data_IF_925707842184
#
_entry.id   IF_925707842184
#
_cell.length_a   1.000
_cell.length_b   1.000
_cell.length_c   1.000
_cell.angle_alpha   90.00
_cell.angle_beta   90.00
_cell.angle_gamma   90.00
#
_symmetry.space_group_name_H-M   'P 1'
#
loop_
_entity.id
_entity.type
_entity.pdbx_description
1 polymer ?
#
# COMPACT_ATOMS: atom_id res chain seq x y z
N UNK A 1 -20.92 -18.81 15.35
CA UNK A 1 -22.14 -19.49 13.84
C UNK A 1 -22.56 -20.53 14.51
N UNK A 2 -23.69 -20.84 13.69
CA UNK A 2 -24.01 -22.26 14.13
C UNK A 2 -24.34 -22.63 12.74
N UNK A 3 -23.81 -23.80 12.12
CA UNK A 3 -24.45 -24.59 10.79
C UNK A 3 -25.13 -25.57 11.34
N UNK A 4 -26.68 -24.90 11.31
CA UNK A 4 -28.03 -26.51 10.98
C UNK A 4 -27.94 -27.27 9.86
N UNK A 5 -27.89 -28.76 9.62
CA UNK A 5 -28.53 -29.13 8.73
C UNK A 5 -29.78 -30.03 9.28
N UNK A 6 -30.76 -29.83 8.86
CA UNK A 6 -31.97 -30.75 9.15
C UNK A 6 -31.48 -32.67 8.54
N UNK A 7 -31.82 -33.30 9.28
CA UNK A 7 -31.23 -34.75 9.96
C UNK A 7 -33.23 -35.27 9.03
N UNK A 8 -33.22 -36.34 7.95
CA UNK A 8 -34.37 -36.94 7.67
C UNK A 8 -34.08 -38.13 7.78
N UNK A 9 -34.92 -39.17 8.60
CA UNK A 9 -34.89 -40.63 8.81
C UNK A 9 -36.10 -40.63 8.15
N UNK A 10 -36.26 -41.84 6.78
CA UNK A 10 -37.38 -42.63 6.26
C UNK A 10 -38.21 -41.26 6.14
N UNK A 11 -37.98 -40.19 5.46
CA UNK A 11 -38.45 -38.96 5.02
C UNK A 11 -39.41 -37.95 6.01
N UNK A 12 -39.16 -38.64 7.92
CA UNK A 12 -39.63 -38.41 8.77
C UNK A 12 -38.69 -36.87 9.44
N UNK A 13 -38.75 -35.64 9.42
CA UNK A 13 -38.11 -34.80 10.12
C UNK A 13 -37.66 -35.50 11.33
N UNK A 14 -36.20 -35.55 11.81
CA UNK A 14 -35.95 -36.13 13.33
C UNK A 14 -35.39 -35.18 13.62
N UNK A 15 -34.63 -34.09 13.34
CA UNK A 15 -33.88 -33.06 14.27
C UNK A 15 -32.44 -32.14 13.40
N UNK A 16 -32.02 -31.35 14.20
CA UNK A 16 -30.65 -30.78 13.15
C UNK A 16 -29.56 -31.35 13.99
N UNK A 17 -28.36 -31.78 12.93
CA UNK A 17 -27.34 -31.56 13.42
C UNK A 17 -26.88 -29.81 13.36
N UNK A 18 -26.05 -29.74 14.33
CA UNK A 18 -25.86 -28.61 14.22
C UNK A 18 -24.20 -28.37 15.12
N UNK A 19 -23.46 -27.87 14.17
CA UNK A 19 -22.29 -27.65 14.34
C UNK A 19 -22.08 -26.37 15.01
N UNK A 20 -21.38 -26.09 16.16
CA UNK A 20 -21.28 -25.07 16.79
C UNK A 20 -19.38 -24.18 16.22
N UNK A 21 -19.19 -23.18 15.40
CA UNK A 21 -17.75 -22.94 15.16
C UNK A 21 -17.86 -21.35 15.54
N UNK A 22 -16.43 -21.17 16.20
CA UNK A 22 -16.13 -20.16 16.61
C UNK A 22 -15.29 -19.14 15.36
N UNK A 23 -16.34 -17.83 15.21
CA UNK A 23 -15.67 -17.72 14.02
C UNK A 23 -14.68 -17.01 13.76
N UNK A 24 -13.79 -16.27 15.06
CA UNK A 24 -12.01 -15.75 15.20
C UNK A 24 -11.60 -17.03 14.96
N UNK A 25 -11.63 -18.39 15.01
CA UNK A 25 -10.54 -19.17 14.62
C UNK A 25 -10.63 -19.91 13.27
N UNK A 26 -11.74 -19.81 12.99
CA UNK A 26 -12.06 -20.52 11.45
C UNK A 26 -11.52 -19.32 10.61
N UNK A 27 -11.65 -18.02 11.04
CA UNK A 27 -10.47 -17.12 9.78
C UNK A 27 -9.24 -17.24 10.34
N UNK A 28 -8.76 -17.43 11.41
CA UNK A 28 -7.20 -17.21 11.74
C UNK A 28 -6.10 -17.14 10.58
N UNK A 29 -6.28 -18.71 10.46
CA UNK A 29 -4.87 -18.96 9.05
C UNK A 29 -5.55 -18.16 8.19
N UNK A 30 -6.52 -17.62 7.79
CA UNK A 30 -6.52 -16.84 6.67
C UNK A 30 -6.15 -15.24 6.80
N UNK A 31 -6.48 -14.83 8.18
CA UNK A 31 -5.75 -13.39 8.82
C UNK A 31 -4.55 -13.50 8.84
N UNK A 32 -3.75 -14.67 9.16
CA UNK A 32 -2.40 -14.42 9.57
C UNK A 32 -1.58 -14.60 7.86
N UNK A 33 -2.00 -15.06 6.62
CA UNK A 33 -1.52 -15.13 5.82
C UNK A 33 -1.85 -13.78 4.83
N UNK A 34 -3.29 -13.29 5.15
CA UNK A 34 -3.20 -11.94 4.55
C UNK A 34 -2.33 -10.90 5.34
N UNK A 35 -1.83 -11.05 6.37
CA UNK A 35 -0.62 -10.18 7.44
C UNK A 35 0.42 -10.55 6.78
N UNK A 36 0.71 -11.43 6.85
CA UNK A 36 1.97 -11.60 5.94
C UNK A 36 2.28 -11.20 4.64
N UNK A 37 1.16 -11.47 3.75
CA UNK A 37 1.16 -11.23 2.40
C UNK A 37 0.96 -9.27 2.30
N UNK A 38 0.79 -8.48 3.40
CA UNK A 38 1.22 -7.12 3.61
C UNK A 38 -0.09 -6.68 3.57
N UNK A 39 -1.56 -6.89 3.45
CA UNK A 39 -3.05 -6.58 3.39
C UNK A 39 -3.30 -6.25 4.86
N UNK A 40 -4.21 -5.58 4.65
CA UNK A 40 -5.06 -5.15 5.34
C UNK A 40 -6.19 -5.71 5.37
N UNK A 41 -6.90 -6.09 6.22
CA UNK A 41 -8.66 -6.75 6.31
C UNK A 41 -9.76 -6.40 7.23
N UNK A 42 -10.81 -6.43 6.68
CA UNK A 42 -12.14 -6.07 7.37
C UNK A 42 -13.63 -7.35 7.01
N UNK A 43 -13.58 -7.82 7.82
CA UNK A 43 -14.26 -9.06 7.79
C UNK A 43 -15.51 -8.63 7.77
N UNK A 44 -16.80 -8.60 7.57
CA UNK A 44 -18.08 -8.11 7.70
C UNK A 44 -19.03 -9.01 7.34
N UNK A 45 -20.13 -8.86 8.60
CA UNK A 45 -21.46 -10.43 8.36
C UNK A 45 -22.61 -9.80 8.74
N UNK A 46 -23.69 -9.89 7.58
CA UNK A 46 -24.90 -9.27 7.18
C UNK A 46 -25.57 -10.17 8.54
N UNK A 47 -26.41 -9.45 9.20
CA UNK A 47 -27.66 -10.41 10.12
C UNK A 47 -28.94 -10.69 9.35
N UNK A 48 -29.68 -12.17 9.88
CA UNK A 48 -30.59 -12.26 8.68
C UNK A 48 -32.22 -11.66 8.91
N UNK A 49 -31.74 -10.78 10.11
CA UNK A 49 -32.84 -9.66 10.00
C UNK A 49 -32.73 -8.38 9.99
N UNK A 50 -31.88 -7.89 9.47
CA UNK A 50 -31.33 -6.49 9.40
C UNK A 50 -29.98 -6.40 8.53
N UNK A 51 -30.88 -5.63 7.28
CA UNK A 51 -29.72 -5.52 5.86
C UNK A 51 -28.39 -4.70 6.18
N UNK A 52 -28.33 -4.73 7.44
CA UNK A 52 -26.62 -3.96 7.69
C UNK A 52 -25.69 -5.17 7.91
N UNK A 53 -24.45 -4.78 7.00
CA UNK A 53 -23.13 -5.68 7.69
C UNK A 53 -22.38 -4.94 8.91
N UNK A 54 -21.78 -5.88 10.12
CA UNK A 54 -21.27 -5.51 10.77
C UNK A 54 -20.22 -6.32 10.77
N UNK A 55 -19.03 -5.34 10.80
CA UNK A 55 -17.75 -5.34 10.79
C UNK A 55 -17.53 -6.43 12.43
N UNK A 56 -16.94 -7.47 11.91
CA UNK A 56 -16.12 -8.33 13.10
C UNK A 56 -14.66 -8.25 13.96
N UNK A 57 -13.93 -8.17 12.43
CA UNK A 57 -12.64 -8.30 12.86
C UNK A 57 -12.27 -7.06 11.63
N UNK A 58 -11.46 -5.44 11.98
CA UNK A 58 -11.48 -4.61 11.31
C UNK A 58 -9.96 -4.04 11.21
N UNK A 59 -9.37 -4.51 10.49
CA UNK A 59 -7.42 -3.54 10.60
C UNK A 59 -7.11 -2.85 9.34
N UNK A 60 -8.72 -2.31 8.61
CA UNK A 60 -8.70 -1.49 7.83
C UNK A 60 -8.93 -0.42 7.70
N UNK A 61 -7.77 0.55 6.73
CA UNK A 61 -8.05 1.98 6.98
C UNK A 61 -9.34 2.07 5.81
N UNK A 62 -10.13 3.66 5.87
CA UNK A 62 -11.61 3.95 5.49
C UNK A 62 -11.82 3.01 4.13
N UNK A 63 -11.13 3.05 3.33
CA UNK A 63 -11.26 2.63 1.88
C UNK A 63 -10.54 1.55 1.63
N UNK A 64 -11.73 0.13 1.31
CA UNK A 64 -10.98 -0.88 0.32
C UNK A 64 -10.71 -1.11 -0.61
N UNK A 65 -10.13 -1.73 -1.39
CA UNK A 65 -9.73 -1.80 -2.57
C UNK A 65 -9.96 -3.24 -3.55
N UNK A 66 -10.84 -3.91 -2.66
CA UNK A 66 -11.44 -5.26 -2.94
C UNK A 66 -12.18 -5.74 -2.36
N UNK A 67 -13.47 -6.29 -2.51
CA UNK A 67 -14.99 -6.41 -1.45
C UNK A 67 -14.82 -7.77 -2.49
N UNK A 68 -15.33 -8.44 -1.34
CA UNK A 68 -15.76 -10.20 -1.76
C UNK A 68 -16.90 -10.33 -0.92
N UNK A 69 -18.08 -10.75 -1.34
CA UNK A 69 -19.08 -11.27 -0.62
C UNK A 69 -19.32 -12.86 -1.15
N UNK A 70 -19.96 -13.61 0.03
CA UNK A 70 -19.88 -14.82 -0.07
C UNK A 70 -20.44 -15.16 0.96
N UNK A 71 -21.34 -16.62 0.64
CA UNK A 71 -22.36 -16.81 1.58
C UNK A 71 -22.19 -17.98 2.29
N UNK A 72 -22.46 -18.12 4.08
CA UNK A 72 -21.54 -19.14 4.63
C UNK A 72 -22.92 -19.34 5.64
N UNK A 73 -23.33 -20.79 6.31
CA UNK A 73 -24.73 -20.94 7.40
C UNK A 73 -25.77 -19.95 7.09
N UNK A 74 -26.01 -19.86 5.90
CA UNK A 74 -26.77 -18.82 5.94
C UNK A 74 -27.44 -17.20 6.21
N UNK A 75 -25.82 -16.93 6.51
CA UNK A 75 -25.56 -15.58 6.61
C UNK A 75 -24.88 -14.71 5.52
N UNK A 76 -24.64 -13.80 4.66
CA UNK A 76 -24.00 -13.32 3.72
C UNK A 76 -22.58 -12.46 4.94
N UNK A 77 -21.34 -12.85 4.36
CA UNK A 77 -20.42 -12.28 4.13
C UNK A 77 -19.79 -11.57 3.44
N UNK A 78 -18.99 -10.29 3.77
CA UNK A 78 -18.44 -9.66 3.39
C UNK A 78 -16.73 -9.57 4.00
N UNK A 79 -16.03 -9.69 2.60
CA UNK A 79 -14.62 -10.01 3.13
C UNK A 79 -13.58 -8.61 2.67
N UNK A 80 -13.46 -7.28 3.25
CA UNK A 80 -12.97 -6.40 1.87
C UNK A 80 -11.16 -6.15 2.47
N UNK A 81 -10.65 -6.21 1.90
CA UNK A 81 -8.92 -6.51 1.69
C UNK A 81 -8.39 -5.19 0.86
N UNK A 82 -7.29 -4.83 1.76
CA UNK A 82 -6.45 -3.31 0.92
C UNK A 82 -4.71 -3.72 1.17
N UNK A 83 -4.30 -3.34 0.55
CA UNK A 83 -3.02 -3.70 0.49
C UNK A 83 -2.31 -2.61 1.52
N UNK A 84 -1.00 -3.04 2.37
CA UNK A 84 -0.74 -1.77 3.62
C UNK A 84 0.03 -1.14 2.73
N UNK A 85 0.69 -1.28 1.39
CA UNK A 85 1.43 -0.33 0.51
C UNK A 85 0.84 0.71 -0.20
N UNK A 86 -0.17 0.32 -0.71
CA UNK A 86 -1.67 1.16 -1.23
C UNK A 86 -1.81 2.43 -1.14
N UNK A 87 -0.84 3.59 -1.54
CA UNK A 87 -0.47 4.51 -1.22
C UNK A 87 0.79 5.08 -1.16
N UNK A 88 1.55 4.40 -0.73
CA UNK A 88 2.96 4.49 -0.44
C UNK A 88 3.63 4.29 -2.01
N UNK A 89 4.52 5.59 -1.82
CA UNK A 89 5.22 5.39 -3.32
C UNK A 89 6.33 4.83 -2.77
N UNK A 90 6.64 4.28 -3.66
CA UNK A 90 7.91 3.00 -3.50
C UNK A 90 9.01 3.30 -3.15
N UNK A 91 9.83 3.04 -2.21
CA UNK A 91 11.22 3.73 -1.67
C UNK A 91 12.36 4.01 -3.06
N UNK A 92 11.72 2.67 -4.46
CA UNK A 92 12.45 3.06 -5.16
C UNK A 92 12.47 4.38 -6.30
N UNK A 93 10.99 5.05 -6.03
CA UNK A 93 10.66 5.58 -6.77
C UNK A 93 11.32 7.24 -5.84
N UNK A 94 11.20 7.31 -4.49
CA UNK A 94 11.34 8.05 -3.89
C UNK A 94 13.28 8.13 -3.88
N UNK A 95 13.72 7.00 -3.84
CA UNK A 95 15.61 7.24 -4.01
C UNK A 95 15.44 7.52 -5.68
N UNK A 96 14.76 7.32 -6.41
CA UNK A 96 15.36 8.42 -8.09
C UNK A 96 14.85 9.32 -7.80
N UNK A 97 14.32 9.73 -7.52
CA UNK A 97 13.89 10.99 -7.02
C UNK A 97 14.40 12.64 -6.55
N UNK A 98 15.23 11.88 -5.73
CA UNK A 98 16.41 12.40 -4.91
C UNK A 98 17.67 12.19 -5.50
N UNK A 99 18.06 11.67 -6.35
CA UNK A 99 18.98 11.28 -7.12
C UNK A 99 19.20 12.02 -8.56
N UNK A 100 17.81 12.30 -8.60
CA UNK A 100 17.93 13.38 -10.21
C UNK A 100 18.05 14.63 -9.38
N UNK A 101 17.61 15.17 -8.30
CA UNK A 101 17.62 16.32 -7.64
C UNK A 101 19.36 16.69 -7.64
N UNK A 102 20.20 15.54 -6.92
CA UNK A 102 21.56 15.82 -7.09
C UNK A 102 21.73 15.98 -8.08
N UNK A 103 21.47 15.06 -9.04
CA UNK A 103 22.48 15.42 -10.47
C UNK A 103 22.39 16.67 -11.37
N UNK A 104 21.68 17.46 -10.78
CA UNK A 104 21.36 18.78 -11.32
C UNK A 104 21.50 19.75 -10.41
N UNK A 105 21.83 19.51 -9.24
CA UNK A 105 22.88 20.41 -8.36
C UNK A 105 24.19 20.29 -8.69
N UNK A 106 24.76 19.20 -8.62
CA UNK A 106 25.95 19.08 -9.27
C UNK A 106 26.44 19.44 -10.42
N UNK A 107 25.90 19.27 -11.20
CA UNK A 107 26.02 19.62 -12.30
C UNK A 107 25.69 20.78 -12.57
N UNK A 108 25.17 21.86 -12.11
CA UNK A 108 24.83 23.78 -12.47
C UNK A 108 26.47 23.85 -11.18
N UNK A 109 26.18 23.39 -10.35
CA UNK A 109 27.81 24.04 -9.34
C UNK A 109 29.04 23.74 -10.70
N UNK A 110 29.33 22.82 -10.91
CA UNK A 110 30.29 22.33 -11.76
C UNK A 110 29.96 23.59 -13.25
N UNK A 111 29.40 23.60 -13.50
CA UNK A 111 28.79 24.86 -14.79
C UNK A 111 29.49 25.74 -14.30
N UNK A 112 29.08 26.39 -13.44
CA UNK A 112 29.12 27.46 -12.46
C UNK A 112 30.78 27.64 -12.33
N UNK A 113 31.68 26.69 -11.64
CA UNK A 113 32.70 26.77 -11.65
C UNK A 113 33.49 26.59 -12.73
N UNK A 114 33.17 26.10 -13.92
CA UNK A 114 34.29 26.08 -14.67
C UNK A 114 34.20 27.33 -15.88
N UNK A 115 32.56 28.11 -15.56
CA UNK A 115 32.36 29.77 -15.61
C UNK A 115 33.33 30.88 -15.14
N UNK A 116 33.45 30.54 -14.28
CA UNK A 116 34.24 31.22 -12.80
C UNK A 116 35.68 31.33 -13.60
N UNK A 117 36.17 29.49 -13.46
CA UNK A 117 37.37 29.29 -14.26
C UNK A 117 37.92 30.27 -15.74
N UNK A 118 36.58 29.98 -16.17
CA UNK A 118 37.27 30.97 -17.92
C UNK A 118 37.22 32.18 -17.52
N UNK A 119 35.95 32.53 -16.98
CA UNK A 119 36.18 34.35 -16.67
C UNK A 119 37.56 35.00 -16.03
N UNK A 120 37.97 34.22 -15.07
CA UNK A 120 39.64 34.19 -14.26
C UNK A 120 40.28 34.38 -15.09
N UNK A 121 40.71 33.40 -16.33
CA UNK A 121 40.97 32.72 -17.34
C UNK A 121 41.64 33.96 -18.37
N UNK A 122 40.10 34.64 -19.23
CA UNK A 122 39.88 35.94 -19.47
C UNK A 122 40.56 36.94 -19.41
N UNK A 123 40.05 37.04 -18.18
CA UNK A 123 40.46 37.88 -16.96
C UNK A 123 41.86 38.64 -16.92
N UNK A 124 42.97 37.08 -17.04
CA UNK A 124 44.34 37.42 -17.09
C UNK A 124 45.17 37.55 -17.94
N UNK A 125 44.58 36.73 -19.35
CA UNK A 125 44.57 36.90 -20.50
C UNK A 125 44.58 38.38 -20.87
N UNK A 126 43.44 39.08 -20.84
CA UNK A 126 43.68 40.69 -20.90
C UNK A 126 44.52 41.62 -20.22
N UNK A 127 44.98 41.20 -18.72
CA UNK A 127 45.79 42.03 -17.83
C UNK A 127 46.71 41.96 -18.34
N UNK A 128 47.18 40.68 -19.07
CA UNK A 128 48.91 40.30 -19.73
C UNK A 128 49.06 41.33 -21.25
N UNK A 129 47.79 41.25 -21.75
CA UNK A 129 47.64 41.83 -23.36
C UNK A 129 47.62 43.37 -22.86
N UNK A 130 46.96 43.40 -22.12
CA UNK A 130 46.85 45.28 -21.29
C UNK A 130 48.38 45.33 -21.25
N UNK A 131 49.56 44.68 -20.54
CA UNK A 131 50.63 44.99 -19.55
C UNK A 131 51.48 45.09 -21.03
N UNK A 132 50.98 43.87 -21.48
CA UNK A 132 52.07 43.93 -23.22
C UNK A 132 51.75 45.14 -24.11
N UNK A 133 51.19 45.39 -24.54
CA UNK A 133 50.66 46.33 -24.67
C UNK A 133 51.18 47.96 -23.90
N UNK A 134 51.46 47.73 -22.55
CA UNK A 134 51.81 49.54 -21.77
C UNK A 134 53.01 49.10 -21.88
N UNK A 135 53.93 48.15 -22.19
CA UNK A 135 55.49 48.02 -22.21
C UNK A 135 56.11 49.24 -21.24
N UNK A 136 56.12 49.39 -20.13
CA UNK A 136 56.62 50.36 -19.12
C UNK A 136 57.51 49.29 -18.44
#
# INVERSE_FOLDING_TARGET
MAVCKPIFIKGKFWGYATALYKEKRLFKPTFNKLDKLGYNYRLSKTFITGGGYQPLSSNLPEKSQSEITFRLGGCSWKMEAARKDAGQMPQEVKSGIFSGIVTVIVNTILAALLLNYLERGRRLSRLLDTDYLTGM
#
